data_IF_002134059879
#
_entry.id   IF_002134059879
#
_cell.length_a   1.000
_cell.length_b   1.000
_cell.length_c   1.000
_cell.angle_alpha   90.00
_cell.angle_beta   90.00
_cell.angle_gamma   90.00
#
_symmetry.space_group_name_H-M   'P 1'
#
loop_
_entity.id
_entity.type
_entity.pdbx_description
1 polymer ?
#
# COMPACT_ATOMS: atom_id res chain seq x y z
N UNK A 1 -25.44 10.33 -11.11
CA UNK A 1 -24.12 9.55 -9.73
C UNK A 1 -23.58 10.91 -9.20
N UNK A 2 -23.61 11.18 -7.48
CA UNK A 2 -22.91 12.17 -7.03
C UNK A 2 -21.16 11.50 -6.64
N UNK A 3 -20.70 12.66 -7.58
CA UNK A 3 -18.94 12.60 -7.08
C UNK A 3 -18.38 12.55 -5.76
N UNK A 4 -18.35 12.00 -4.57
CA UNK A 4 -17.98 12.60 -3.97
C UNK A 4 -16.06 12.33 -4.04
N UNK A 5 -15.42 13.93 -4.14
CA UNK A 5 -14.00 13.96 -4.01
C UNK A 5 -13.51 13.31 -2.98
N UNK A 6 -13.69 13.72 -1.55
CA UNK A 6 -13.13 12.49 -0.87
C UNK A 6 -12.85 11.07 -0.54
N UNK A 7 -14.40 10.82 -0.82
CA UNK A 7 -14.39 9.41 -1.15
C UNK A 7 -13.33 8.73 -2.33
N UNK A 8 -13.60 9.61 -3.36
CA UNK A 8 -12.33 9.31 -4.48
C UNK A 8 -10.95 9.20 -4.27
N UNK A 9 -10.80 9.79 -3.06
CA UNK A 9 -9.54 10.21 -2.28
C UNK A 9 -8.68 9.12 -1.83
N UNK A 10 -9.99 8.29 -1.35
CA UNK A 10 -9.84 7.17 -0.61
C UNK A 10 -9.82 6.06 -1.00
N UNK A 11 -10.26 6.38 -2.77
CA UNK A 11 -10.07 5.02 -3.50
C UNK A 11 -8.74 4.65 -4.43
N UNK A 12 -8.15 5.88 -4.76
CA UNK A 12 -7.08 6.19 -5.53
C UNK A 12 -6.02 5.47 -5.08
N UNK A 13 -5.57 4.92 -3.89
CA UNK A 13 -4.95 4.07 -3.33
C UNK A 13 -4.49 2.59 -4.01
N UNK A 14 -6.21 2.16 -4.02
CA UNK A 14 -6.26 0.55 -4.38
C UNK A 14 -6.09 0.64 -5.97
N UNK A 15 -6.42 1.96 -6.47
CA UNK A 15 -6.59 1.58 -7.56
C UNK A 15 -4.75 1.84 -8.62
N UNK A 16 -4.18 2.68 -8.16
CA UNK A 16 -2.76 3.12 -7.93
C UNK A 16 -1.83 1.71 -7.94
N UNK A 17 -2.69 0.62 -6.91
CA UNK A 17 -1.94 -0.50 -6.57
C UNK A 17 -2.30 -1.51 -7.48
N UNK A 18 -2.59 -2.14 -7.17
CA UNK A 18 -3.18 -3.42 -7.74
C UNK A 18 -4.28 -3.30 -8.51
N UNK A 19 -4.83 -2.42 -9.04
CA UNK A 19 -6.51 -1.98 -9.74
C UNK A 19 -5.76 -1.25 -10.85
N UNK A 20 -6.85 -0.45 -11.56
CA UNK A 20 -6.55 0.78 -12.74
C UNK A 20 -7.97 0.72 -13.02
N UNK A 21 -7.82 1.69 -14.34
CA UNK A 21 -9.02 1.76 -15.28
C UNK A 21 -8.53 1.01 -16.71
N UNK A 22 -9.56 0.55 -17.34
CA UNK A 22 -9.98 -0.51 -18.34
C UNK A 22 -10.51 0.26 -19.38
N UNK A 23 -10.23 0.69 -20.54
CA UNK A 23 -10.66 1.30 -21.59
C UNK A 23 -11.93 2.78 -21.71
N UNK A 24 -10.92 3.45 -20.32
CA UNK A 24 -11.64 4.41 -19.76
C UNK A 24 -13.41 4.36 -19.37
N UNK A 25 -13.44 2.81 -19.06
CA UNK A 25 -14.89 2.04 -18.73
C UNK A 25 -15.36 1.55 -17.81
N UNK A 26 -14.41 1.06 -17.06
CA UNK A 26 -14.52 0.21 -16.12
C UNK A 26 -12.57 0.09 -14.57
N UNK A 27 -13.45 1.10 -13.70
CA UNK A 27 -12.29 0.97 -12.45
C UNK A 27 -12.44 -0.76 -12.04
N UNK A 28 -11.18 -1.53 -12.13
CA UNK A 28 -10.97 -2.74 -11.52
C UNK A 28 -9.70 -2.56 -10.41
N UNK A 29 -9.82 -3.87 -9.45
CA UNK A 29 -9.00 -3.77 -8.45
C UNK A 29 -8.87 -5.22 -8.35
N UNK A 30 -7.52 -6.00 -8.39
CA UNK A 30 -7.40 -7.15 -8.40
C UNK A 30 -6.46 -7.43 -7.32
N UNK A 31 -6.66 -8.86 -6.73
CA UNK A 31 -5.94 -9.42 -5.54
C UNK A 31 -5.80 -10.82 -4.82
N UNK A 32 -4.81 -11.17 -4.32
CA UNK A 32 -5.31 -12.70 -4.08
C UNK A 32 -5.79 -12.94 -2.02
N UNK A 33 -6.36 -11.42 -1.60
CA UNK A 33 -6.37 -11.38 -0.53
C UNK A 33 -8.01 -10.71 -0.14
N UNK A 34 -8.74 -11.72 0.53
CA UNK A 34 -10.19 -11.37 0.47
C UNK A 34 -10.41 -9.89 1.37
N UNK A 35 -9.59 -9.98 2.55
CA UNK A 35 -9.72 -8.49 3.24
C UNK A 35 -9.25 -7.35 2.38
N UNK A 36 -8.21 -7.15 1.17
CA UNK A 36 -8.16 -6.17 0.30
C UNK A 36 -9.67 -6.23 -0.81
N UNK A 37 -10.09 -7.27 -0.90
CA UNK A 37 -11.75 -6.87 -1.96
C UNK A 37 -12.37 -5.91 -0.45
N UNK A 38 -12.45 -6.70 0.54
CA UNK A 38 -13.38 -5.82 1.50
C UNK A 38 -13.59 -4.24 1.73
N UNK A 39 -12.19 -3.96 2.04
CA UNK A 39 -11.92 -2.59 2.22
C UNK A 39 -12.09 -1.86 0.85
N UNK A 40 -11.33 -2.54 -0.30
CA UNK A 40 -12.06 -1.71 -1.99
C UNK A 40 -12.98 -1.35 -1.57
N UNK A 41 -14.41 -2.53 -1.57
CA UNK A 41 -15.31 -2.52 -1.77
C UNK A 41 -16.01 -1.48 -0.84
N UNK A 42 -16.00 -1.28 0.16
CA UNK A 42 -16.02 -0.30 1.41
C UNK A 42 -15.58 1.31 0.75
N UNK A 43 -14.24 1.31 0.73
CA UNK A 43 -14.20 2.39 0.19
C UNK A 43 -14.85 3.29 -1.21
N UNK A 44 -14.72 2.04 -2.03
CA UNK A 44 -16.13 2.23 -3.32
C UNK A 44 -17.60 2.75 -3.29
N UNK A 45 -18.08 2.34 -2.01
CA UNK A 45 -19.21 2.06 -1.75
C UNK A 45 -19.52 3.74 -1.20
N UNK A 46 -18.17 4.08 -0.30
CA UNK A 46 -18.53 5.41 0.35
C UNK A 46 -18.26 6.40 -0.72
N UNK A 47 -17.49 6.45 -1.76
CA UNK A 47 -16.82 7.36 -3.12
C UNK A 47 -18.38 7.53 -4.18
N UNK A 48 -18.34 6.08 -4.41
CA UNK A 48 -19.76 5.97 -5.48
C UNK A 48 -21.13 5.45 -5.23
N UNK A 49 -21.47 5.03 -3.79
CA UNK A 49 -22.71 4.11 -3.53
C UNK A 49 -22.52 3.05 -4.62
N UNK A 50 -21.56 2.95 -4.98
CA UNK A 50 -21.66 0.96 -5.33
C UNK A 50 -20.44 0.83 -5.28
N UNK A 51 -20.02 -0.79 -4.23
CA UNK A 51 -18.65 -1.05 -4.55
C UNK A 51 -18.39 -2.05 -5.55
N UNK A 52 -19.05 -2.20 -6.80
CA UNK A 52 -18.42 -3.15 -7.50
C UNK A 52 -18.84 -5.11 -7.72
N UNK A 53 -18.84 -5.36 -8.23
CA UNK A 53 -19.34 -6.66 -8.68
C UNK A 53 -17.56 -7.30 -8.42
N UNK A 54 -17.66 -8.44 -7.86
CA UNK A 54 -16.74 -9.19 -7.81
C UNK A 54 -16.45 -10.40 -8.73
N UNK A 55 -15.39 -10.82 -9.24
CA UNK A 55 -15.22 -11.64 -10.16
C UNK A 55 -14.08 -12.94 -9.63
N UNK A 56 -14.33 -13.85 -9.20
CA UNK A 56 -13.17 -15.03 -8.69
C UNK A 56 -12.79 -15.56 -10.24
N UNK A 57 -10.93 -15.82 -10.84
CA UNK A 57 -10.81 -16.29 -11.32
C UNK A 57 -10.06 -17.86 -10.78
N UNK A 58 -10.18 -18.49 -12.02
CA UNK A 58 -9.26 -19.92 -11.54
C UNK A 58 -8.23 -20.10 -11.08
N UNK A 59 -7.55 -19.14 -11.15
CA UNK A 59 -6.04 -18.96 -10.17
C UNK A 59 -5.94 -18.58 -8.87
N UNK A 60 -7.41 -18.44 -8.20
CA UNK A 60 -7.37 -18.10 -7.23
C UNK A 60 -7.76 -16.47 -6.52
N UNK A 61 -7.46 -15.66 -7.86
CA UNK A 61 -7.18 -14.19 -7.82
C UNK A 61 -8.66 -13.42 -7.86
N UNK A 62 -9.17 -13.05 -6.85
CA UNK A 62 -10.23 -11.68 -6.99
C UNK A 62 -10.36 -10.62 -7.64
N UNK A 63 -11.28 -9.75 -8.39
CA UNK A 63 -11.31 -8.70 -9.52
C UNK A 63 -12.68 -8.25 -9.04
N UNK A 64 -12.55 -6.87 -8.32
CA UNK A 64 -13.33 -5.98 -8.31
C UNK A 64 -13.64 -5.72 -9.35
N UNK A 65 -14.98 -5.03 -10.10
CA UNK A 65 -15.16 -4.24 -10.99
C UNK A 65 -16.30 -3.64 -11.06
N UNK A 66 -15.75 -2.01 -11.36
CA UNK A 66 -17.08 -0.72 -11.03
C UNK A 66 -16.95 -0.44 -13.08
N UNK A 67 -18.42 -1.37 -13.10
CA UNK A 67 -17.94 -0.60 -14.88
C UNK A 67 -18.95 0.64 -15.19
N UNK A 68 -18.56 1.76 -15.92
CA UNK A 68 -19.46 3.02 -16.17
C UNK A 68 -18.64 4.10 -16.42
N UNK A 69 -19.10 4.70 -17.39
CA UNK A 69 -18.16 5.70 -17.48
C UNK A 69 -17.81 7.09 -16.50
N UNK A 70 -19.20 7.48 -15.90
CA UNK A 70 -19.16 8.57 -14.71
C UNK A 70 -17.97 8.07 -13.80
N UNK A 71 -18.23 6.83 -13.13
CA UNK A 71 -17.27 6.86 -12.31
C UNK A 71 -15.63 6.76 -12.49
N UNK A 72 -15.51 6.26 -13.91
CA UNK A 72 -14.17 7.07 -14.54
C UNK A 72 -14.04 8.52 -14.53
N UNK A 73 -15.17 8.96 -14.89
CA UNK A 73 -14.88 10.38 -14.68
C UNK A 73 -14.95 11.00 -13.70
N UNK A 74 -15.19 10.37 -12.42
CA UNK A 74 -14.93 10.94 -11.06
C UNK A 74 -13.62 10.82 -11.10
N UNK A 75 -12.82 9.65 -11.33
CA UNK A 75 -11.46 9.55 -10.52
C UNK A 75 -10.83 10.69 -10.84
N UNK A 76 -10.96 10.32 -13.02
CA UNK A 76 -10.44 11.50 -13.75
C UNK A 76 -10.35 12.78 -12.92
N UNK A 77 -11.57 12.99 -12.78
CA UNK A 77 -11.65 14.52 -12.05
C UNK A 77 -10.92 14.84 -10.57
N UNK A 78 -10.56 13.71 -10.06
CA UNK A 78 -9.68 14.15 -8.68
C UNK A 78 -7.75 13.67 -9.11
N UNK A 79 -8.04 13.02 -10.13
CA UNK A 79 -6.67 12.88 -10.39
C UNK A 79 -6.31 12.30 -12.21
N UNK A 80 -6.28 13.98 -13.23
CA UNK A 80 -6.58 13.18 -14.58
C UNK A 80 -5.67 12.39 -14.95
N UNK A 81 -4.14 12.21 -14.20
CA UNK A 81 -2.61 11.46 -14.90
C UNK A 81 -3.59 9.58 -14.73
N UNK A 82 -4.44 9.29 -13.67
CA UNK A 82 -4.49 7.97 -13.61
C UNK A 82 -4.72 7.19 -14.45
N UNK A 83 -4.84 7.81 -15.66
CA UNK A 83 -5.67 6.85 -16.96
C UNK A 83 -4.10 6.30 -17.46
N UNK A 84 -3.21 7.05 -17.15
CA UNK A 84 -1.74 6.59 -17.38
C UNK A 84 -0.76 5.84 -16.67
N UNK A 85 -1.13 5.56 -15.50
CA UNK A 85 -0.86 5.09 -14.23
C UNK A 85 0.03 4.02 -14.84
N UNK A 86 -0.14 3.68 -16.04
CA UNK A 86 1.05 2.02 -15.98
C UNK A 86 1.79 2.72 -17.45
N UNK A 87 2.37 3.77 -17.77
CA UNK A 87 2.55 4.39 -18.60
C UNK A 87 4.23 4.74 -17.89
N UNK A 88 5.21 4.13 -18.04
CA UNK A 88 6.33 4.63 -16.55
C UNK A 88 7.07 5.89 -17.63
N UNK A 89 6.81 6.00 -18.88
CA UNK A 89 7.32 7.61 -19.08
C UNK A 89 6.61 8.59 -18.61
N UNK A 90 5.81 8.74 -18.37
CA UNK A 90 4.44 9.66 -17.94
C UNK A 90 4.60 10.06 -16.70
N UNK A 91 4.50 11.83 -15.80
CA UNK A 91 4.22 11.66 -14.80
C UNK A 91 2.76 11.79 -14.49
N UNK A 92 3.27 10.94 -13.32
CA UNK A 92 1.80 10.88 -12.66
C UNK A 92 1.35 11.51 -11.30
N UNK A 93 0.69 12.65 -11.24
CA UNK A 93 0.51 13.34 -10.27
C UNK A 93 -0.46 13.18 -8.98
N UNK A 94 0.05 13.48 -7.99
CA UNK A 94 -0.94 12.40 -6.95
C UNK A 94 -1.63 14.20 -6.48
N UNK A 95 -3.20 14.02 -6.13
CA UNK A 95 -3.69 15.01 -5.30
C UNK A 95 -3.08 15.92 -4.48
N UNK A 96 -2.80 17.36 -4.42
CA UNK A 96 -2.33 17.91 -3.54
C UNK A 96 -3.33 17.75 -1.83
N UNK A 97 -4.12 17.36 -2.21
CA UNK A 97 -5.29 17.15 -0.88
C UNK A 97 -4.38 15.66 -0.29
N UNK A 98 -4.02 15.26 -0.73
CA UNK A 98 -2.84 13.86 -0.05
C UNK A 98 -1.85 14.59 0.37
N UNK A 99 -1.06 16.21 0.60
CA UNK A 99 0.13 16.64 0.81
C UNK A 99 -0.40 17.59 1.99
N UNK A 100 -1.90 18.34 2.12
CA UNK A 100 -2.38 19.15 2.82
C UNK A 100 -3.16 18.08 4.82
N UNK A 101 -3.91 17.43 3.93
CA UNK A 101 -4.56 16.94 4.78
C UNK A 101 -3.76 15.61 5.30
N UNK A 102 -3.18 15.39 6.75
CA UNK A 102 -2.51 13.89 7.48
C UNK A 102 -3.45 13.56 7.45
N UNK A 103 -4.77 13.01 7.85
CA UNK A 103 -5.83 11.62 7.48
C UNK A 103 -5.35 10.85 6.43
N UNK A 104 -5.42 11.80 5.42
CA UNK A 104 -5.64 11.33 4.08
C UNK A 104 -4.30 11.21 3.51
N UNK A 105 -3.13 11.87 3.82
CA UNK A 105 -1.93 11.26 3.99
C UNK A 105 -1.57 9.82 4.66
N UNK A 106 -2.07 9.78 5.40
CA UNK A 106 -2.02 8.12 6.54
C UNK A 106 -2.56 7.11 5.53
N UNK A 107 -3.95 7.44 5.39
CA UNK A 107 -4.66 6.68 4.91
C UNK A 107 -4.39 6.04 3.39
N UNK A 108 -4.04 7.14 2.66
CA UNK A 108 -2.80 6.81 1.42
C UNK A 108 -1.72 5.64 1.86
N UNK A 109 -0.90 5.75 2.45
CA UNK A 109 0.49 5.48 2.72
C UNK A 109 -0.25 3.75 3.39
N UNK A 110 -1.39 3.81 4.15
CA UNK A 110 -1.78 2.61 4.71
C UNK A 110 -2.02 1.81 3.79
N UNK A 111 -3.01 1.70 2.88
CA UNK A 111 -3.86 1.26 1.69
C UNK A 111 -2.81 0.69 0.56
N UNK A 112 -1.79 1.83 0.80
CA UNK A 112 -0.81 1.33 -0.77
C UNK A 112 0.52 0.57 -0.02
N UNK A 113 0.56 0.75 0.95
CA UNK A 113 1.98 -0.13 1.62
C UNK A 113 1.05 -1.51 2.05
N UNK A 114 -0.39 -1.74 2.31
CA UNK A 114 -1.19 -2.54 2.17
C UNK A 114 -1.21 -3.52 0.96
N UNK A 115 -1.01 -3.00 -0.57
CA UNK A 115 -1.49 -3.47 -1.78
C UNK A 115 -0.17 -3.69 -2.11
N UNK A 116 0.37 -2.58 -2.36
CA UNK A 116 1.99 -2.62 -2.48
C UNK A 116 3.86 -2.97 -1.90
N UNK A 117 3.16 -3.08 -0.34
CA UNK A 117 4.20 -2.73 0.56
C UNK A 117 4.34 -3.67 1.53
N UNK A 118 4.91 -3.83 2.64
CA UNK A 118 5.11 -4.80 3.80
C UNK A 118 6.52 -4.62 4.29
N UNK A 119 6.63 -5.37 5.25
CA UNK A 119 7.65 -5.91 6.17
C UNK A 119 8.52 -6.62 5.44
N UNK A 120 10.36 -5.68 5.90
CA UNK A 120 11.28 -6.60 5.43
C UNK A 120 12.35 -6.87 6.78
N UNK A 121 13.20 -7.96 6.42
CA UNK A 121 13.43 -8.64 8.05
C UNK A 121 14.90 -9.21 7.35
N UNK A 122 16.06 -8.73 7.17
CA UNK A 122 16.92 -9.53 6.54
C UNK A 122 17.96 -9.67 8.21
N UNK A 123 18.69 -10.70 8.09
CA UNK A 123 19.54 -11.21 8.90
C UNK A 123 21.07 -10.65 8.16
N UNK A 124 21.55 -9.70 9.46
CA UNK A 124 22.93 -8.96 9.33
C UNK A 124 23.83 -9.78 9.66
N UNK A 125 25.13 -9.79 9.75
CA UNK A 125 26.37 -10.01 10.65
C UNK A 125 27.94 -9.08 10.49
N UNK A 126 28.23 -8.76 11.67
CA UNK A 126 29.26 -7.98 11.93
C UNK A 126 29.99 -8.85 12.41
N UNK A 127 31.21 -9.25 12.13
CA UNK A 127 32.03 -10.33 12.98
C UNK A 127 31.45 -11.15 13.73
N UNK A 128 31.26 -11.25 14.65
CA UNK A 128 30.52 -12.39 15.69
C UNK A 128 28.97 -12.25 16.04
N UNK A 129 29.07 -10.70 16.04
CA UNK A 129 27.20 -10.02 16.28
C UNK A 129 26.50 -10.57 15.27
N UNK A 130 25.43 -10.85 15.46
CA UNK A 130 24.51 -11.36 14.30
C UNK A 130 23.23 -10.06 14.58
N UNK A 131 22.76 -9.62 13.55
CA UNK A 131 21.62 -8.73 13.88
C UNK A 131 20.50 -8.57 12.78
N UNK A 132 19.28 -8.24 13.08
CA UNK A 132 17.92 -7.86 12.33
C UNK A 132 17.88 -6.45 11.37
N UNK A 133 18.32 -6.26 10.40
CA UNK A 133 17.38 -4.84 9.40
C UNK A 133 16.33 -5.09 9.44
N UNK A 134 15.30 -4.29 9.84
CA UNK A 134 14.11 -4.17 10.07
C UNK A 134 13.70 -2.64 9.03
N UNK A 135 12.74 -2.82 8.05
CA UNK A 135 12.23 -2.00 7.18
C UNK A 135 10.45 -2.33 6.91
N UNK A 136 10.18 -1.03 6.85
CA UNK A 136 8.51 -0.79 6.59
C UNK A 136 8.69 -0.63 5.09
N UNK A 137 8.33 -0.97 3.96
CA UNK A 137 8.70 -0.49 2.65
C UNK A 137 7.30 -0.51 1.69
N UNK A 138 7.51 0.32 0.94
CA UNK A 138 6.24 0.30 -0.35
C UNK A 138 6.89 0.23 -1.62
N UNK A 139 6.60 -0.32 -2.28
CA UNK A 139 7.13 -0.54 -3.79
C UNK A 139 6.07 0.12 -4.81
N UNK A 140 7.08 1.24 -5.43
CA UNK A 140 6.11 1.94 -6.84
C UNK A 140 7.45 2.53 -7.77
N UNK A 141 7.54 1.60 -8.36
CA UNK A 141 8.20 1.67 -10.01
C UNK A 141 7.78 2.77 -10.54
N UNK A 142 7.13 3.58 -10.97
CA UNK A 142 7.10 4.42 -11.62
C UNK A 142 7.71 6.22 -10.30
N UNK A 143 9.16 6.48 -11.19
CA UNK A 143 9.39 8.11 -10.16
C UNK A 143 9.15 8.60 -9.70
N UNK A 144 8.01 9.46 -10.46
CA UNK A 144 7.76 10.45 -9.91
C UNK A 144 6.20 9.94 -9.05
N UNK A 145 6.04 8.69 -8.96
CA UNK A 145 5.12 8.52 -7.72
C UNK A 145 6.10 8.09 -6.46
N UNK A 146 6.90 7.37 -7.27
CA UNK A 146 8.01 7.21 -5.76
C UNK A 146 8.41 8.48 -5.19
N UNK A 147 8.66 9.40 -5.46
CA UNK A 147 9.22 10.50 -5.53
C UNK A 147 8.26 11.24 -4.27
N UNK A 148 6.52 11.11 -4.89
CA UNK A 148 5.88 11.44 -3.83
C UNK A 148 5.63 10.77 -2.96
N UNK A 149 5.52 9.72 -3.03
CA UNK A 149 5.50 8.62 -2.12
C UNK A 149 6.10 9.10 -0.30
N UNK A 150 7.08 9.19 -1.38
CA UNK A 150 8.74 9.57 -0.20
C UNK A 150 7.92 10.85 0.38
N UNK A 151 7.53 11.91 -0.50
CA UNK A 151 6.98 13.43 0.32
C UNK A 151 6.05 13.22 0.92
N UNK A 152 4.83 12.43 0.92
CA UNK A 152 4.13 12.62 2.17
C UNK A 152 4.55 11.45 3.17
N UNK A 153 5.41 10.54 3.45
CA UNK A 153 6.08 10.57 4.21
C UNK A 153 6.96 11.79 5.27
N UNK A 154 7.76 12.43 4.14
CA UNK A 154 7.90 13.86 5.36
C UNK A 154 6.80 14.16 5.38
N UNK A 155 6.12 14.58 4.79
CA UNK A 155 4.81 15.63 5.44
C UNK A 155 4.04 15.27 6.81
N UNK A 156 4.40 13.57 7.07
CA UNK A 156 3.74 13.02 8.23
C UNK A 156 5.09 12.83 9.30
N UNK A 157 6.51 13.48 8.86
CA UNK A 157 7.66 13.44 9.80
C UNK A 157 7.75 12.48 10.05
N UNK A 158 8.54 11.35 9.12
CA UNK A 158 9.00 10.30 8.71
C UNK A 158 10.26 10.45 7.85
N UNK A 159 11.52 9.85 8.14
CA UNK A 159 12.86 9.80 7.41
C UNK A 159 12.97 8.52 6.44
N UNK A 160 11.74 8.79 5.65
CA UNK A 160 12.11 7.69 4.42
C UNK A 160 13.16 7.98 3.57
N UNK A 161 13.68 6.53 3.23
CA UNK A 161 14.98 5.96 1.84
C UNK A 161 14.36 6.12 0.92
N UNK A 162 14.84 5.81 -0.65
CA UNK A 162 14.50 5.44 -1.45
C UNK A 162 15.68 4.60 -1.96
N UNK A 163 15.65 3.66 -2.20
CA UNK A 163 16.38 2.67 -2.92
C UNK A 163 16.95 2.68 -4.09
N UNK A 164 16.29 3.64 -5.15
CA UNK A 164 16.38 4.27 -6.35
C UNK A 164 16.18 2.90 -7.43
N UNK A 165 15.50 2.03 -6.93
CA UNK A 165 15.33 1.09 -8.31
C UNK A 165 13.63 1.08 -7.44
N UNK A 166 12.54 0.89 -6.84
CA UNK A 166 11.75 0.24 -6.75
C UNK A 166 10.74 0.29 -5.37
N UNK A 167 11.25 0.60 -4.79
CA UNK A 167 11.23 1.17 -3.16
C UNK A 167 11.43 2.21 -2.16
N UNK A 168 10.43 2.81 -1.73
CA UNK A 168 10.57 3.77 -0.52
C UNK A 168 10.34 3.04 0.71
N UNK A 169 11.10 3.12 1.41
CA UNK A 169 11.41 2.03 2.85
C UNK A 169 11.64 3.49 4.41
N UNK A 170 10.80 2.97 5.24
CA UNK A 170 11.36 3.07 6.48
C UNK A 170 12.79 2.24 7.41
N UNK A 171 13.85 2.80 7.81
CA UNK A 171 14.54 1.81 8.55
C UNK A 171 14.85 2.23 10.07
N UNK A 172 14.76 3.36 10.27
CA UNK A 172 14.88 3.84 11.88
C UNK A 172 14.11 3.55 12.79
N UNK A 173 14.63 3.22 13.73
CA UNK A 173 13.28 2.51 14.71
C UNK A 173 12.33 3.28 15.44
N UNK A 174 12.56 4.55 15.37
CA UNK A 174 11.69 5.66 15.61
C UNK A 174 10.66 5.40 15.15
N UNK A 175 10.71 5.73 13.37
CA UNK A 175 9.66 5.62 12.39
C UNK A 175 8.89 4.51 12.44
N UNK A 176 9.69 3.04 12.28
CA UNK A 176 9.15 2.50 12.39
C UNK A 176 8.03 1.72 13.56
N UNK A 177 8.45 2.33 14.28
CA UNK A 177 7.75 2.15 15.93
C UNK A 177 6.46 3.36 15.80
N UNK A 178 6.97 4.76 15.14
CA UNK A 178 5.51 5.62 14.99
C UNK A 178 4.75 5.11 13.61
N UNK A 179 4.99 4.10 12.49
CA UNK A 179 4.36 3.37 11.74
C UNK A 179 3.22 2.49 12.44
N UNK A 180 3.95 1.67 13.26
CA UNK A 180 2.62 0.95 13.82
C UNK A 180 1.66 1.39 14.59
N UNK A 181 2.29 2.83 15.17
CA UNK A 181 1.08 3.43 16.01
C UNK A 181 0.15 4.41 15.14
N UNK A 182 0.69 4.61 13.96
CA UNK A 182 -0.30 5.66 13.66
C UNK A 182 -1.18 5.57 12.15
N UNK A 183 -0.38 4.67 11.37
CA UNK A 183 -0.59 4.13 9.97
C UNK A 183 -0.94 2.95 9.67
N UNK A 184 -0.19 1.55 10.18
CA UNK A 184 -0.38 0.35 10.17
C UNK A 184 -0.72 -0.11 8.51
N UNK A 185 -1.14 -1.88 8.72
CA UNK A 185 -1.70 -1.67 7.79
C UNK A 185 -3.13 -2.13 7.80
N UNK A 186 -3.49 -2.68 6.23
CA UNK A 186 -4.88 -2.53 6.68
C UNK A 186 -5.23 -4.21 7.59
N UNK A 187 -6.34 -3.52 8.08
CA UNK A 187 -6.88 -5.44 9.09
C UNK A 187 -7.20 -6.51 8.17
N UNK A 188 -6.62 -7.81 8.75
CA UNK A 188 -6.64 -9.15 7.77
C UNK A 188 -5.94 -9.03 6.59
N UNK A 189 -5.10 -8.30 6.31
CA UNK A 189 -4.22 -8.24 4.93
C UNK A 189 -3.35 -9.02 5.91
N UNK A 190 -2.79 -10.13 4.91
CA UNK A 190 -1.98 -11.10 4.97
C UNK A 190 -0.77 -10.61 4.00
N UNK A 191 0.58 -11.42 4.76
CA UNK A 191 1.75 -11.27 4.29
C UNK A 191 1.70 -12.74 2.89
N UNK A 192 1.78 -12.47 1.28
CA UNK A 192 1.90 -12.81 0.13
C UNK A 192 2.98 -13.61 -0.44
N UNK A 193 2.77 -14.48 -1.07
CA UNK A 193 3.86 -15.64 -1.30
C UNK A 193 5.16 -14.92 -1.62
N UNK A 194 5.05 -13.96 -1.94
CA UNK A 194 6.22 -13.03 -2.29
C UNK A 194 7.91 -13.73 -1.32
N UNK A 195 7.17 -13.73 0.33
CA UNK A 195 7.88 -13.88 1.12
C UNK A 195 7.56 -15.49 2.07
N UNK A 196 8.49 -16.26 1.47
CA UNK A 196 8.40 -17.35 2.13
C UNK A 196 8.12 -17.45 3.34
N UNK A 197 9.09 -16.61 4.50
CA UNK A 197 9.22 -17.08 6.12
C UNK A 197 8.05 -16.75 6.42
N UNK A 198 6.88 -15.18 6.10
CA UNK A 198 6.22 -14.88 6.51
C UNK A 198 4.78 -14.90 5.95
N UNK A 199 4.84 -15.75 5.16
CA UNK A 199 3.48 -16.24 4.22
C UNK A 199 2.59 -16.39 5.21
N UNK A 200 1.35 -15.89 4.81
CA UNK A 200 -0.18 -15.84 5.82
C UNK A 200 0.07 -15.68 6.89
N UNK A 201 1.00 -14.61 7.76
CA UNK A 201 1.15 -14.17 8.89
C UNK A 201 0.37 -12.79 8.37
N UNK A 202 -0.56 -12.32 9.72
CA UNK A 202 -1.21 -11.03 9.30
C UNK A 202 0.15 -9.91 9.32
N UNK A 203 -0.10 -9.21 8.43
CA UNK A 203 0.76 -7.62 8.18
C UNK A 203 1.31 -7.16 9.52
N UNK A 204 -0.01 -6.42 10.73
CA UNK A 204 0.10 -5.99 11.54
C UNK A 204 0.24 -6.47 12.57
N UNK A 205 -0.03 -7.99 12.32
CA UNK A 205 1.41 -8.83 13.75
C UNK A 205 2.60 -8.87 13.14
N UNK A 206 2.92 -9.15 11.55
CA UNK A 206 4.14 -8.73 11.70
C UNK A 206 5.13 -7.68 12.00
N UNK A 207 4.58 -6.73 11.98
CA UNK A 207 4.98 -4.89 12.16
C UNK A 207 5.05 -5.22 13.43
N UNK A 208 4.22 -5.56 14.32
CA UNK A 208 4.33 -5.67 15.80
C UNK A 208 5.30 -6.56 16.49
N UNK A 209 5.47 -7.16 15.72
CA UNK A 209 6.70 -8.72 16.40
C UNK A 209 7.67 -7.69 16.11
N UNK A 210 8.19 -7.13 14.65
CA UNK A 210 9.03 -6.17 14.44
C UNK A 210 9.57 -5.18 15.49
N UNK A 211 8.68 -4.30 15.97
CA UNK A 211 9.18 -3.39 16.58
C UNK A 211 8.80 -3.83 18.06
N UNK A 212 8.22 -5.15 18.72
CA UNK A 212 8.54 -5.63 19.75
C UNK A 212 10.66 -6.25 20.12
N UNK A 213 10.76 -6.70 18.58
CA UNK A 213 12.31 -6.93 18.76
C UNK A 213 13.52 -6.32 18.45
N UNK A 214 12.72 -4.76 18.57
CA UNK A 214 14.37 -3.90 19.39
C UNK A 214 14.46 -3.80 20.93
N UNK A 215 13.24 -4.34 21.53
CA UNK A 215 13.67 -4.82 22.79
C UNK A 215 14.05 -6.57 22.60
N UNK A 216 14.22 -7.57 22.39
CA UNK A 216 14.37 -8.86 22.23
C UNK A 216 14.44 -9.26 20.67
N UNK A 217 15.54 -9.08 20.42
CA UNK A 217 16.15 -9.74 19.26
C UNK A 217 15.29 -11.21 18.52
N UNK A 218 15.18 -11.95 19.81
CA UNK A 218 15.19 -13.64 19.67
C UNK A 218 13.76 -14.00 19.37
N UNK A 219 12.80 -12.74 18.81
CA UNK A 219 11.25 -12.94 19.20
C UNK A 219 11.31 -13.12 17.28
N UNK A 220 12.79 -12.59 16.69
CA UNK A 220 11.92 -12.95 15.01
C UNK A 220 13.12 -14.61 14.27
N UNK A 221 14.06 -15.15 15.15
CA UNK A 221 14.80 -16.29 14.99
C UNK A 221 14.28 -17.13 14.59
N UNK A 222 12.97 -17.62 15.23
CA UNK A 222 11.91 -18.90 14.41
C UNK A 222 11.57 -18.29 13.08
N UNK A 223 11.84 -17.48 12.96
CA UNK A 223 11.64 -17.08 10.91
C UNK A 223 12.87 -17.38 10.31
N UNK A 224 14.05 -17.62 11.08
CA UNK A 224 15.43 -17.45 10.43
C UNK A 224 15.84 -19.13 10.67
N UNK A 225 15.25 -20.01 11.59
CA UNK A 225 15.87 -21.22 11.40
C UNK A 225 15.55 -22.47 10.05
N UNK A 226 16.89 -22.28 9.24
CA UNK A 226 16.68 -22.94 8.51
C UNK A 226 17.89 -23.53 8.36
#
# INVERSE_FOLDING_TARGET
MRCDRYGVLRVLPFILSDGGIYKAREIYFTTTDAALVDHFRRAATEAFNYGGYVVRRSNGAYVVKIKGRDYVRCVEAVMPDILYKNDISRAVTLPSELFRDQDLAKWFLKVYASCDGGVSIMRGKRGNTVFYVRRVFITAKNVHLRSQVRELFKTLQYSPQDDKDKHVYLSRKEDITKYAREIRFLENVKVTGNSKRFRGLDKNHLLDLVVKSYGNPHLLDPFFQT
#
